data_IF_659259418338
#
_entry.id   IF_659259418338
#
_cell.length_a   1.000
_cell.length_b   1.000
_cell.length_c   1.000
_cell.angle_alpha   90.00
_cell.angle_beta   90.00
_cell.angle_gamma   90.00
#
_symmetry.space_group_name_H-M   'P 1'
#
loop_
_entity.id
_entity.type
_entity.pdbx_description
1 polymer ?
#
# COMPACT_ATOMS: atom_id res chain seq x y z
N UNK A 1 6.01 4.27 -16.72
CA UNK A 1 6.49 3.48 -15.43
C UNK A 1 5.58 2.35 -15.66
N UNK A 2 6.22 1.49 -15.23
CA UNK A 2 5.23 -0.03 -14.72
C UNK A 2 5.86 -0.87 -13.77
N UNK A 3 4.98 -1.52 -13.04
CA UNK A 3 5.68 -2.74 -12.13
C UNK A 3 4.64 -4.01 -12.71
N UNK A 4 6.06 -4.78 -13.81
CA UNK A 4 5.67 -5.71 -14.03
C UNK A 4 5.62 -7.19 -13.23
N UNK A 5 5.03 -7.83 -12.96
CA UNK A 5 4.98 -9.56 -13.14
C UNK A 5 5.28 -10.14 -14.23
N UNK A 6 6.04 -11.09 -14.50
CA UNK A 6 6.69 -11.80 -15.56
C UNK A 6 7.00 -13.25 -15.07
N UNK A 7 5.98 -14.37 -15.34
CA UNK A 7 5.70 -15.24 -15.64
C UNK A 7 6.39 -15.83 -13.89
N UNK A 8 5.63 -14.92 -12.91
CA UNK A 8 5.59 -15.59 -11.60
C UNK A 8 5.35 -16.44 -10.97
N UNK A 9 5.85 -17.61 -9.93
CA UNK A 9 5.15 -18.54 -9.26
C UNK A 9 5.76 -17.83 -7.74
N UNK A 10 4.88 -18.55 -6.61
CA UNK A 10 5.39 -18.74 -5.45
C UNK A 10 4.45 -20.06 -4.63
N UNK A 11 4.98 -20.29 -3.70
CA UNK A 11 4.23 -21.00 -3.36
C UNK A 11 5.08 -20.85 -1.00
N UNK A 12 4.06 -20.53 -0.47
CA UNK A 12 5.15 -21.05 1.00
C UNK A 12 5.53 -22.26 1.58
N UNK A 13 5.09 -23.42 1.07
CA UNK A 13 5.74 -24.80 1.01
C UNK A 13 5.67 -25.35 0.09
N UNK A 14 5.59 -26.68 0.01
CA UNK A 14 5.74 -27.73 -1.32
C UNK A 14 3.80 -28.25 -1.15
N UNK A 15 2.93 -27.37 -0.50
CA UNK A 15 1.81 -27.95 -0.99
C UNK A 15 0.56 -27.36 -1.03
N UNK A 16 1.73 -25.34 -0.57
CA UNK A 16 0.78 -24.30 -0.69
C UNK A 16 1.32 -23.09 -1.65
N UNK A 17 0.98 -23.96 -2.92
CA UNK A 17 1.06 -23.20 -4.38
C UNK A 17 0.41 -21.90 -4.02
N UNK A 18 0.32 -20.32 -3.98
CA UNK A 18 -0.47 -19.32 -4.35
C UNK A 18 -0.30 -19.01 -5.88
N UNK A 19 0.82 -19.24 -6.44
CA UNK A 19 0.68 -18.52 -7.63
C UNK A 19 1.73 -19.07 -8.82
N UNK A 20 0.90 -19.59 -10.13
CA UNK A 20 1.56 -20.40 -11.04
C UNK A 20 1.47 -19.31 -11.86
N UNK A 21 2.63 -19.35 -12.37
CA UNK A 21 3.54 -18.48 -13.97
C UNK A 21 2.44 -17.36 -14.39
N UNK A 22 1.84 -16.46 -12.84
CA UNK A 22 0.92 -15.23 -13.03
C UNK A 22 1.74 -14.15 -13.37
N UNK A 23 1.45 -12.95 -14.34
CA UNK A 23 2.07 -12.34 -15.24
C UNK A 23 0.91 -11.06 -14.86
N UNK A 24 1.14 -10.14 -15.06
CA UNK A 24 0.19 -8.98 -14.82
C UNK A 24 1.37 -7.60 -14.94
N UNK A 25 0.70 -6.23 -15.79
CA UNK A 25 1.49 -5.05 -15.52
C UNK A 25 0.31 -3.99 -15.24
N UNK A 26 1.02 -3.37 -14.02
CA UNK A 26 0.90 -2.81 -13.49
C UNK A 26 0.95 -1.20 -13.82
N UNK A 27 -0.17 -0.26 -14.06
CA UNK A 27 -0.04 0.68 -14.92
C UNK A 27 -0.01 2.07 -14.18
N UNK A 28 0.27 3.49 -13.64
CA UNK A 28 -0.28 4.41 -13.25
C UNK A 28 -1.81 4.41 -13.02
N UNK A 29 -2.45 4.66 -11.71
CA UNK A 29 -3.80 4.43 -11.85
C UNK A 29 -4.18 3.70 -10.85
N UNK A 30 -5.41 3.03 -10.09
CA UNK A 30 -6.19 2.09 -9.14
C UNK A 30 -5.85 0.49 -9.74
N UNK A 31 -5.06 -0.16 -9.39
CA UNK A 31 -5.46 -1.89 -9.98
C UNK A 31 -5.90 -2.27 -8.20
N UNK A 32 -7.43 -2.94 -8.27
CA UNK A 32 -7.69 -3.66 -7.53
C UNK A 32 -8.11 -4.81 -7.18
N UNK A 33 -7.39 -5.38 -6.56
CA UNK A 33 -7.07 -7.01 -6.00
C UNK A 33 -8.48 -7.30 -4.90
N UNK A 34 -9.58 -7.84 -6.08
CA UNK A 34 -10.54 -8.34 -5.31
C UNK A 34 -10.15 -10.14 -4.93
N UNK A 35 -11.17 -10.48 -3.93
CA UNK A 35 -11.32 -11.95 -3.48
C UNK A 35 -11.43 -12.05 -2.58
N UNK A 36 -11.71 -13.55 -1.72
CA UNK A 36 -12.31 -13.89 -0.38
C UNK A 36 -10.66 -13.61 0.24
N UNK A 37 -10.88 -13.88 1.45
CA UNK A 37 -9.60 -13.82 2.98
C UNK A 37 -8.92 -14.75 2.31
N UNK A 38 -7.76 -15.23 2.11
CA UNK A 38 -7.20 -16.46 1.84
C UNK A 38 -6.27 -16.71 0.54
N UNK A 39 -7.29 -15.68 -0.69
CA UNK A 39 -7.07 -16.14 -1.94
C UNK A 39 -5.84 -15.39 -2.52
N UNK A 40 -4.64 -15.21 -1.88
CA UNK A 40 -3.47 -14.59 -2.39
C UNK A 40 -3.37 -13.21 -2.39
N UNK A 41 -4.39 -12.35 -2.40
CA UNK A 41 -3.95 -10.82 -2.10
C UNK A 41 -2.89 -10.34 -1.61
N UNK A 42 -3.07 -10.05 -0.22
CA UNK A 42 -1.88 -9.84 0.37
C UNK A 42 -0.25 -11.03 0.27
N UNK A 43 -0.29 -12.18 -0.45
CA UNK A 43 1.06 -12.32 -0.54
C UNK A 43 1.51 -12.05 -1.82
N UNK A 44 0.01 -11.84 -2.95
CA UNK A 44 1.24 -10.68 -4.37
C UNK A 44 1.56 -9.41 -3.33
N UNK A 45 0.70 -8.43 -2.63
CA UNK A 45 1.69 -7.39 -1.89
C UNK A 45 3.08 -7.35 -1.38
N UNK A 46 3.03 -8.67 -1.00
CA UNK A 46 4.15 -9.07 -0.53
C UNK A 46 5.24 -9.16 -1.45
N UNK A 47 5.07 -9.94 -1.97
CA UNK A 47 5.52 -9.97 -3.19
C UNK A 47 6.24 -8.74 -4.06
N UNK A 48 5.32 -8.09 -4.64
CA UNK A 48 5.82 -6.58 -4.90
C UNK A 48 6.03 -5.50 -4.44
N UNK A 49 6.06 -6.04 -3.17
CA UNK A 49 7.24 -4.91 -1.73
C UNK A 49 8.60 -5.47 -1.81
N UNK A 50 8.56 -6.66 -2.04
CA UNK A 50 10.00 -7.52 -1.77
C UNK A 50 10.04 -8.26 -0.58
N UNK A 51 8.87 -8.21 0.27
CA UNK A 51 9.16 -8.65 1.81
C UNK A 51 9.07 -10.36 1.58
N UNK A 52 8.10 -10.98 0.51
CA UNK A 52 8.37 -12.66 0.19
C UNK A 52 9.11 -12.25 -1.45
N UNK A 53 9.93 -13.60 -1.86
CA UNK A 53 10.84 -13.86 -2.32
C UNK A 53 10.02 -15.04 -4.00
N UNK A 54 9.89 -14.36 -5.13
CA UNK A 54 9.07 -15.68 -6.00
C UNK A 54 10.06 -16.70 -6.30
N UNK A 55 9.52 -17.72 -6.52
CA UNK A 55 9.78 -19.04 -6.47
C UNK A 55 10.75 -19.16 -7.90
N UNK A 56 10.12 -18.69 -8.79
CA UNK A 56 10.22 -18.68 -10.52
C UNK A 56 9.46 -17.35 -11.31
N UNK A 57 10.34 -16.89 -12.42
CA UNK A 57 10.01 -15.84 -12.79
C UNK A 57 10.27 -14.39 -12.29
N UNK A 58 10.02 -13.26 -12.36
CA UNK A 58 10.35 -12.17 -12.07
C UNK A 58 9.51 -10.99 -11.67
N UNK A 59 9.96 -10.18 -11.22
CA UNK A 59 9.40 -8.50 -11.18
C UNK A 59 10.34 -7.82 -11.58
N UNK A 60 9.98 -6.89 -12.55
CA UNK A 60 10.29 -5.72 -12.99
C UNK A 60 9.98 -4.21 -12.24
N UNK A 61 10.42 -3.18 -11.42
CA UNK A 61 10.18 -2.38 -10.50
C UNK A 61 10.30 -1.08 -11.70
N UNK A 62 9.50 -0.12 -11.29
CA UNK A 62 9.52 1.20 -12.02
C UNK A 62 10.53 2.03 -12.01
N UNK A 63 11.40 1.46 -10.97
CA UNK A 63 12.74 1.54 -10.68
C UNK A 63 13.74 1.60 -11.25
N UNK A 64 14.10 0.31 -11.85
CA UNK A 64 14.86 -0.43 -11.96
C UNK A 64 15.45 -1.31 -10.91
N UNK A 65 15.46 -0.89 -9.53
CA UNK A 65 15.87 -1.93 -8.74
C UNK A 65 15.29 -3.25 -8.55
N UNK A 66 15.77 -3.88 -7.97
CA UNK A 66 15.28 -5.06 -7.10
C UNK A 66 14.41 -5.29 -6.46
N UNK A 67 13.21 -5.93 -5.78
CA UNK A 67 12.41 -5.61 -5.21
C UNK A 67 12.59 -5.78 -3.68
N UNK A 68 13.85 -6.83 -3.81
CA UNK A 68 14.61 -7.06 -2.71
C UNK A 68 15.57 -5.94 -2.08
N UNK A 69 16.10 -4.96 -2.66
CA UNK A 69 17.12 -4.11 -2.29
C UNK A 69 16.32 -2.93 -1.53
N UNK A 70 17.57 -2.70 -0.79
CA UNK A 70 17.05 -1.24 0.20
C UNK A 70 16.55 -0.39 -0.77
N UNK A 71 17.00 -0.01 -1.67
CA UNK A 71 16.77 1.34 -2.44
C UNK A 71 15.44 1.02 -2.65
N UNK A 72 15.14 -0.40 -2.99
CA UNK A 72 13.14 -0.04 -3.57
C UNK A 72 12.47 0.02 -2.31
N UNK A 73 12.88 -0.82 -1.05
CA UNK A 73 12.48 -0.39 -0.03
C UNK A 73 12.34 0.88 0.95
N UNK A 74 13.40 1.61 0.28
CA UNK A 74 13.16 3.28 0.71
C UNK A 74 12.81 4.10 -0.03
N UNK A 75 12.64 3.71 -1.59
CA UNK A 75 12.14 5.14 -2.19
C UNK A 75 11.35 4.36 -3.72
N UNK A 76 11.29 2.91 -3.93
CA UNK A 76 10.59 2.61 -4.83
C UNK A 76 8.74 2.14 -4.28
N UNK A 77 8.82 1.71 -3.14
CA UNK A 77 7.63 1.09 -2.63
C UNK A 77 7.41 1.48 -1.37
N UNK A 78 5.76 1.97 -1.34
CA UNK A 78 5.07 2.38 -0.07
C UNK A 78 4.26 1.36 0.35
N UNK A 79 4.12 0.75 1.71
CA UNK A 79 3.17 -0.71 1.49
C UNK A 79 2.61 0.12 3.01
N UNK A 80 1.29 0.06 2.87
CA UNK A 80 0.46 -0.22 4.00
C UNK A 80 -0.31 -1.33 4.73
N UNK A 81 -0.04 -2.33 5.34
CA UNK A 81 -0.18 -3.48 6.17
C UNK A 81 -1.52 -3.05 6.44
N UNK A 82 -2.14 -4.53 6.47
CA UNK A 82 -3.64 -4.73 6.66
C UNK A 82 -3.75 -3.98 8.46
N UNK A 83 -2.27 -4.63 9.09
CA UNK A 83 -2.80 -4.06 10.65
C UNK A 83 -2.46 -2.63 10.90
N UNK A 84 -2.80 -1.95 12.24
CA UNK A 84 -2.30 -0.37 12.25
C UNK A 84 -0.71 -0.79 12.45
N UNK A 85 0.41 -0.60 12.03
CA UNK A 85 1.33 -0.58 12.06
C UNK A 85 2.30 0.59 12.75
N UNK A 86 1.94 1.62 13.45
CA UNK A 86 1.98 2.83 14.04
C UNK A 86 2.71 2.56 14.96
N UNK A 87 3.97 3.22 15.46
CA UNK A 87 4.86 3.31 16.38
C UNK A 87 4.21 3.39 17.88
N UNK A 88 3.21 2.97 18.75
CA UNK A 88 2.04 2.97 19.43
C UNK A 88 2.53 4.04 20.93
N UNK A 89 3.69 4.44 21.12
CA UNK A 89 4.58 5.39 21.63
C UNK A 89 4.43 6.69 21.07
N UNK A 90 5.03 7.00 20.44
CA UNK A 90 4.86 8.47 19.26
C UNK A 90 3.84 8.61 19.09
N UNK A 91 4.09 9.94 18.88
CA UNK A 91 3.06 10.78 17.85
C UNK A 91 2.54 10.65 16.64
N UNK A 92 1.63 11.16 16.13
CA UNK A 92 1.10 10.97 14.88
C UNK A 92 2.01 11.59 13.49
N UNK A 93 2.43 12.91 14.10
CA UNK A 93 3.23 13.26 13.75
C UNK A 93 4.56 12.92 13.40
N UNK A 94 5.46 12.11 14.24
CA UNK A 94 6.64 11.52 14.44
C UNK A 94 6.22 10.21 14.17
N UNK A 95 5.31 9.76 13.86
CA UNK A 95 5.16 8.69 13.19
C UNK A 95 5.35 9.06 11.68
N UNK A 96 5.04 9.86 11.24
CA UNK A 96 5.08 10.64 9.78
C UNK A 96 6.60 11.01 9.22
N UNK A 97 6.84 11.67 10.33
CA UNK A 97 8.83 12.00 10.31
C UNK A 97 9.73 10.94 10.12
N UNK A 98 9.12 10.17 10.69
CA UNK A 98 10.00 8.34 10.58
C UNK A 98 9.81 8.04 8.98
N UNK A 99 8.16 8.01 8.71
CA UNK A 99 8.43 7.24 7.60
C UNK A 99 9.44 8.06 6.06
N UNK A 100 9.00 9.62 6.50
CA UNK A 100 10.00 10.59 5.50
C UNK A 100 11.84 10.05 5.89
N UNK A 101 12.27 10.03 7.02
CA UNK A 101 13.38 9.64 7.14
C UNK A 101 13.88 8.20 7.02
N UNK A 102 13.39 7.51 6.82
CA UNK A 102 13.29 5.74 6.39
C UNK A 102 13.38 5.78 4.97
N UNK A 103 13.24 6.49 4.23
CA UNK A 103 12.77 6.82 2.64
C UNK A 103 13.65 7.81 1.89
N UNK A 104 14.52 8.71 3.33
CA UNK A 104 15.63 9.25 2.53
C UNK A 104 15.41 10.28 2.02
N UNK A 105 13.78 10.78 2.34
CA UNK A 105 13.33 12.13 1.66
C UNK A 105 13.70 13.39 2.30
N UNK A 106 14.17 14.51 1.57
CA UNK A 106 14.90 15.82 1.79
C UNK A 106 14.54 16.52 2.82
N UNK A 107 14.68 17.00 4.31
CA UNK A 107 14.56 17.39 5.05
C UNK A 107 12.94 18.59 5.07
N UNK A 108 13.84 19.35 3.80
CA UNK A 108 12.84 20.52 3.27
C UNK A 108 10.96 19.75 2.86
N UNK A 109 11.35 18.56 2.47
CA UNK A 109 10.13 18.17 2.13
C UNK A 109 8.66 17.61 3.11
N UNK A 110 9.96 17.94 4.18
CA UNK A 110 9.07 17.09 5.89
C UNK A 110 7.55 17.53 6.05
N UNK A 111 7.93 18.92 6.20
CA UNK A 111 6.93 19.72 6.66
C UNK A 111 5.92 19.83 5.92
N UNK A 112 6.23 20.57 4.63
CA UNK A 112 4.63 20.74 3.66
C UNK A 112 4.14 19.53 3.33
N UNK A 113 5.12 18.22 3.41
CA UNK A 113 4.34 16.77 3.02
C UNK A 113 3.11 16.45 4.20
N UNK A 114 3.77 16.25 5.33
CA UNK A 114 3.06 16.40 6.84
C UNK A 114 2.49 17.22 7.14
N UNK A 115 2.06 18.01 6.87
CA UNK A 115 0.89 19.32 7.05
C UNK A 115 -0.60 18.81 5.70
N UNK A 116 0.37 18.57 4.80
CA UNK A 116 -1.03 18.05 3.86
C UNK A 116 -1.84 16.67 3.92
N UNK A 117 -1.11 15.94 4.46
CA UNK A 117 -1.64 14.42 4.64
C UNK A 117 -1.99 14.72 6.08
N UNK A 118 -1.91 15.49 7.06
CA UNK A 118 -2.68 15.24 8.43
C UNK A 118 -3.73 16.48 7.74
N UNK A 119 -3.98 17.38 6.91
CA UNK A 119 -5.28 17.92 6.97
C UNK A 119 -6.09 17.09 5.78
N UNK A 120 -5.68 16.67 4.54
CA UNK A 120 -6.47 15.70 3.95
C UNK A 120 -7.10 14.89 4.73
N UNK A 121 -6.02 13.74 5.55
CA UNK A 121 -6.79 12.96 6.60
C UNK A 121 -7.68 13.60 7.31
N UNK A 122 -7.97 14.53 8.07
CA UNK A 122 -8.43 15.21 9.11
C UNK A 122 -7.65 14.83 10.58
N UNK A 123 -6.51 15.21 10.54
CA UNK A 123 -5.62 14.77 11.70
C UNK A 123 -4.52 15.64 12.71
N UNK A 124 -4.87 16.92 12.07
CA UNK A 124 -4.75 17.87 12.76
C UNK A 124 -4.21 18.41 13.92
N UNK A 125 -5.39 18.14 14.40
CA UNK A 125 -5.86 18.26 15.59
C UNK A 125 -4.96 16.91 16.63
N UNK A 126 -5.28 16.21 16.23
CA UNK A 126 -4.54 14.76 16.59
C UNK A 126 -2.88 14.79 16.45
N UNK A 127 -2.07 15.58 15.60
CA UNK A 127 -0.76 15.42 15.40
C UNK A 127 0.26 14.83 16.59
N UNK A 128 -0.26 16.05 17.31
CA UNK A 128 0.91 15.45 18.67
C UNK A 128 0.40 14.67 19.68
N UNK A 129 -1.03 14.00 19.32
CA UNK A 129 -1.43 12.76 20.04
C UNK A 129 -0.55 11.58 20.06
N UNK A 130 -0.27 10.84 20.88
CA UNK A 130 0.58 8.99 20.59
C UNK A 130 -0.91 8.56 19.93
N UNK A 131 -0.08 7.51 19.39
CA UNK A 131 -0.68 6.63 18.43
C UNK A 131 -1.99 5.31 18.97
N UNK A 132 -1.28 4.86 20.22
CA UNK A 132 -1.72 4.16 21.33
C UNK A 132 -3.13 5.04 21.75
N UNK A 133 -3.53 6.13 21.27
CA UNK A 133 -4.58 7.23 22.11
C UNK A 133 -5.38 7.15 21.10
N UNK A 134 -5.52 6.69 19.95
CA UNK A 134 -6.25 7.18 18.47
C UNK A 134 -7.13 6.10 18.28
N UNK A 135 -8.53 6.21 18.27
CA UNK A 135 -9.36 5.44 17.93
C UNK A 135 -9.43 4.69 16.50
N UNK A 136 -9.84 3.63 16.33
CA UNK A 136 -9.50 2.66 14.90
C UNK A 136 -9.12 2.94 13.99
N UNK A 137 -10.50 4.17 13.58
CA UNK A 137 -10.32 5.03 12.36
C UNK A 137 -8.98 5.88 12.53
N UNK A 138 -9.35 6.64 13.43
CA UNK A 138 -8.00 7.46 13.28
C UNK A 138 -6.38 6.69 13.40
N UNK A 139 -6.78 5.95 13.74
CA UNK A 139 -5.54 5.14 13.47
C UNK A 139 -5.40 4.57 12.45
N UNK A 140 -6.36 3.78 11.75
CA UNK A 140 -6.01 3.91 9.96
C UNK A 140 -5.91 4.17 9.20
N UNK A 141 -6.42 6.25 9.48
CA UNK A 141 -6.11 7.15 8.52
C UNK A 141 -4.29 7.72 9.05
N UNK A 142 -3.96 8.00 10.36
CA UNK A 142 -2.90 7.83 10.58
C UNK A 142 -1.87 6.98 10.14
N UNK A 143 -2.05 5.42 10.16
CA UNK A 143 -1.68 4.62 8.79
C UNK A 143 -1.40 4.72 7.24
N UNK A 144 -2.11 5.38 7.05
CA UNK A 144 -2.06 5.91 5.44
C UNK A 144 -1.39 6.97 5.41
N UNK A 145 -1.49 7.62 6.24
CA UNK A 145 -0.88 9.20 6.39
C UNK A 145 0.77 8.97 6.31
N UNK A 146 1.18 8.08 7.08
CA UNK A 146 2.74 7.42 7.19
C UNK A 146 3.10 6.69 6.07
N UNK A 147 2.38 5.80 5.47
CA UNK A 147 2.29 5.54 4.29
C UNK A 147 2.49 6.19 3.27
N UNK A 148 1.66 7.36 2.73
CA UNK A 148 1.81 8.22 1.69
C UNK A 148 3.15 8.85 1.83
N UNK A 149 3.56 9.25 3.42
CA UNK A 149 4.80 10.45 3.72
C UNK A 149 6.05 9.89 2.54
N UNK A 150 5.97 8.54 2.02
CA UNK A 150 6.78 8.27 1.44
C UNK A 150 6.83 8.57 -0.11
N UNK A 151 6.05 9.01 -0.52
CA UNK A 151 6.62 9.37 -2.08
C UNK A 151 6.96 8.69 -2.73
N UNK A 152 6.76 7.12 -2.96
CA UNK A 152 7.40 6.52 -3.96
C UNK A 152 6.45 5.66 -4.81
N UNK A 153 6.98 5.92 -5.83
CA UNK A 153 5.59 5.58 -7.12
C UNK A 153 5.25 4.46 -7.30
N UNK A 154 5.47 3.67 -5.93
CA UNK A 154 4.37 2.01 -5.97
C UNK A 154 3.93 2.23 -4.60
N UNK A 155 2.90 1.92 -4.97
CA UNK A 155 1.74 2.23 -3.42
C UNK A 155 0.87 1.26 -3.39
N UNK A 156 1.03 0.34 -2.21
CA UNK A 156 0.36 -1.23 -2.23
C UNK A 156 -0.16 -0.57 -0.88
N UNK A 157 -1.72 -1.31 -0.89
CA UNK A 157 -2.85 -0.84 0.16
C UNK A 157 -3.38 -2.11 0.60
N UNK A 158 -3.04 -2.82 2.08
CA UNK A 158 -3.69 -3.64 2.49
C UNK A 158 -5.05 -3.53 3.01
N UNK A 159 -5.65 -3.96 2.82
CA UNK A 159 -7.44 -3.97 3.14
C UNK A 159 -7.43 -2.04 4.12
N UNK A 160 -7.29 -1.02 3.04
CA UNK A 160 -6.83 -0.10 3.93
C UNK A 160 -7.89 1.03 4.52
N UNK A 161 -9.86 0.25 4.24
CA UNK A 161 -10.60 1.01 4.80
C UNK A 161 -11.44 -0.69 5.86
N UNK A 162 -10.59 -1.18 5.64
CA UNK A 162 -11.44 -2.65 7.16
C UNK A 162 -11.41 -1.71 8.24
N UNK A 163 -13.11 -2.20 8.81
CA UNK A 163 -13.83 -1.53 9.88
C UNK A 163 -14.06 -0.09 10.55
N UNK A 164 -13.44 0.51 8.71
CA UNK A 164 -13.98 1.97 8.76
C UNK A 164 -15.82 2.26 8.30
N UNK A 165 -16.44 3.12 9.02
CA UNK A 165 -17.26 3.88 8.27
C UNK A 165 -17.66 4.37 7.06
N UNK A 166 -18.35 4.87 6.59
CA UNK A 166 -18.39 5.60 5.63
C UNK A 166 -17.62 6.51 5.32
N UNK A 167 -18.40 7.94 6.31
CA UNK A 167 -16.98 9.36 6.44
C UNK A 167 -16.18 8.69 6.27
N UNK A 168 -15.16 8.15 6.77
CA UNK A 168 -13.72 7.65 6.93
C UNK A 168 -13.17 7.07 5.99
N UNK A 169 -14.05 6.19 5.14
CA UNK A 169 -13.68 5.45 3.96
C UNK A 169 -13.87 6.33 2.91
N UNK A 170 -14.65 7.49 2.57
CA UNK A 170 -14.65 8.58 1.76
C UNK A 170 -13.44 9.26 1.52
N UNK A 171 -13.03 9.48 2.89
CA UNK A 171 -12.01 10.27 3.31
C UNK A 171 -10.88 9.25 2.44
N UNK A 172 -10.43 8.46 2.85
CA UNK A 172 -9.13 7.47 2.23
C UNK A 172 -9.71 7.41 0.34
N UNK A 173 -10.60 7.43 0.20
CA UNK A 173 -11.00 7.28 -1.31
C UNK A 173 -10.50 8.67 -2.22
N UNK A 174 -11.03 9.42 -1.71
CA UNK A 174 -10.80 10.86 -2.08
C UNK A 174 -9.10 10.99 -2.30
N UNK A 175 -8.35 10.61 -1.22
CA UNK A 175 -7.09 10.66 -0.95
C UNK A 175 -6.69 10.15 -2.12
N UNK A 176 -6.72 8.55 -2.13
CA UNK A 176 -6.03 7.66 -2.85
C UNK A 176 -6.38 8.15 -3.95
N UNK A 177 -7.24 8.07 -4.43
CA UNK A 177 -7.56 8.96 -5.91
C UNK A 177 -7.00 9.83 -6.18
N UNK A 178 -6.50 10.88 -5.79
CA UNK A 178 -5.76 12.07 -6.21
C UNK A 178 -4.38 11.33 -6.26
N UNK A 179 -4.00 10.81 -5.34
CA UNK A 179 -2.32 10.17 -5.33
C UNK A 179 -2.24 9.08 -6.38
N UNK A 180 -3.23 8.71 -6.56
CA UNK A 180 -2.95 7.42 -8.15
C UNK A 180 -2.75 8.09 -9.23
N UNK A 181 -3.19 9.04 -9.74
CA UNK A 181 -3.14 9.80 -10.94
C UNK A 181 -1.99 10.24 -11.10
N UNK A 182 -0.88 9.33 -10.43
CA UNK A 182 0.79 10.09 -10.53
C UNK A 182 1.71 8.45 -10.37
N UNK A 183 0.72 7.83 -9.93
CA UNK A 183 1.63 6.49 -9.39
C UNK A 183 0.76 5.26 -9.15
N UNK A 184 1.04 4.35 -9.79
CA UNK A 184 0.72 2.81 -9.30
C UNK A 184 0.50 2.55 -8.30
N UNK A 185 -0.69 2.70 -7.86
CA UNK A 185 -1.42 2.37 -6.37
C UNK A 185 -2.50 0.84 -6.78
N UNK A 186 -1.77 -0.03 -5.93
CA UNK A 186 -2.33 -1.53 -5.83
C UNK A 186 -3.13 -1.84 -4.31
N UNK A 187 -4.37 -1.64 -4.53
CA UNK A 187 -5.45 -2.06 -3.73
C UNK A 187 -5.79 -3.65 -3.36
N UNK A 188 -5.56 -3.95 -2.45
CA UNK A 188 -6.38 -5.33 -1.95
C UNK A 188 -7.71 -4.99 -0.95
N UNK A 189 -8.68 -5.70 -1.63
CA UNK A 189 -9.64 -4.98 -0.32
C UNK A 189 -11.10 -6.06 -0.98
N UNK A 190 -12.20 -6.39 0.17
CA UNK A 190 -13.33 -7.09 0.09
C UNK A 190 -14.11 -6.38 0.08
N UNK A 191 -14.24 -4.78 0.44
CA UNK A 191 -15.12 -3.77 0.05
C UNK A 191 -15.25 -3.13 -1.19
N UNK A 192 -16.66 -3.33 -1.33
CA UNK A 192 -17.16 -3.09 -2.92
C UNK A 192 -17.17 -1.22 -2.94
N UNK A 193 -17.27 -0.42 -1.80
CA UNK A 193 -16.77 0.82 -2.52
C UNK A 193 -15.84 1.19 -2.59
N UNK A 194 -14.50 0.20 -2.46
CA UNK A 194 -13.54 0.77 -2.96
C UNK A 194 -13.71 -0.13 -4.95
N UNK A 195 -14.23 -1.16 -5.07
CA UNK A 195 -14.45 -1.35 -5.94
C UNK A 195 -14.81 -0.69 -7.19
N UNK A 196 -15.23 0.45 -6.93
CA UNK A 196 -15.58 1.62 -7.81
C UNK A 196 -14.41 2.33 -8.45
N UNK A 197 -13.87 2.49 -7.66
CA UNK A 197 -12.20 3.65 -7.80
C UNK A 197 -11.11 2.72 -9.53
N UNK A 198 -11.44 1.23 -9.39
CA UNK A 198 -10.56 0.58 -10.08
C UNK A 198 -10.38 1.55 -11.58
N UNK A 199 -9.27 1.37 -11.77
CA UNK A 199 -8.58 1.43 -13.06
C UNK A 199 -8.59 0.29 -13.58
N UNK A 200 -8.51 -1.05 -12.99
CA UNK A 200 -7.67 -1.86 -13.49
C UNK A 200 -8.34 -3.31 -12.36
N UNK A 201 -8.85 -4.26 -12.60
CA UNK A 201 -9.15 -5.71 -11.32
C UNK A 201 -9.24 -6.64 -11.32
N UNK A 202 -8.37 -7.35 -10.71
CA UNK A 202 -7.75 -8.61 -10.99
C UNK A 202 -8.63 -9.18 -9.75
N UNK A 203 -9.81 -10.44 -10.49
CA UNK A 203 -10.31 -11.18 -9.58
C UNK A 203 -9.73 -12.32 -9.22
N UNK A 204 -9.81 -12.35 -7.84
CA UNK A 204 -8.94 -13.92 -7.34
C UNK A 204 -9.92 -14.87 -7.25
N UNK A 205 -11.02 -14.96 -6.81
CA UNK A 205 -11.70 -15.79 -6.73
C UNK A 205 -12.33 -16.64 -7.87
N UNK A 206 -11.67 -15.79 -9.47
CA UNK A 206 -11.98 -16.62 -10.30
C UNK A 206 -10.61 -16.10 -11.10
N UNK A 207 -9.84 -17.42 -10.79
CA UNK A 207 -8.35 -17.65 -11.16
C UNK A 207 -8.33 -17.24 -12.59
N UNK A 208 -8.25 -15.84 -13.17
CA UNK A 208 -7.33 -15.84 -14.63
C UNK A 208 -7.06 -16.61 -15.17
N UNK A 209 -7.40 -17.88 -15.50
CA UNK A 209 -6.71 -19.11 -16.39
C UNK A 209 -5.56 -18.15 -17.30
N UNK A 210 -4.50 -18.98 -17.33
CA UNK A 210 -3.25 -18.47 -18.48
C UNK A 210 -3.43 -19.40 -19.12
#
# INVERSE_FOLDING_TARGET
>A
MELICDNISFAYNKDVQVFQNFSHTFKPGITVLKGYSGSGKTTLLKLLAGYLKVTSGRIITPTGHRVTSRRYHQQGVAYMFQGINLLPLMSVERNLHLAAEMAMLPRKEWKPRCEALLRDLGLVELRHRRADKLSGGQAQRAALARTLMKAAPTILLDEPTSGLDDGNTDIIKKLVTQDAAKRICIISTHDSRLLELADDLIDFDHPVSC
#
